data_IF_045119092978
#
_entry.id   IF_045119092978
#
_cell.length_a   1.000
_cell.length_b   1.000
_cell.length_c   1.000
_cell.angle_alpha   90.00
_cell.angle_beta   90.00
_cell.angle_gamma   90.00
#
_symmetry.space_group_name_H-M   'P 1'
#
loop_
_entity.id
_entity.type
_entity.pdbx_description
1 polymer ?
#
# COMPACT_ATOMS: atom_id res chain seq x y z
N UNK A 1 -12.30 -10.94 -17.89
CA UNK A 1 -11.70 -9.67 -16.15
C UNK A 1 -11.14 -11.13 -15.46
N UNK A 2 -9.69 -11.17 -16.03
CA UNK A 2 -9.36 -12.78 -15.16
C UNK A 2 -9.16 -12.11 -13.26
N UNK A 3 -10.07 -12.75 -12.91
CA UNK A 3 -10.13 -12.57 -11.18
C UNK A 3 -8.73 -13.37 -10.88
N UNK A 4 -7.87 -12.16 -10.41
CA UNK A 4 -6.57 -12.15 -9.73
C UNK A 4 -6.78 -13.17 -8.34
N UNK A 5 -6.90 -14.72 -8.54
CA UNK A 5 -7.04 -15.21 -7.67
C UNK A 5 -5.56 -15.46 -6.88
N UNK A 6 -5.45 -15.39 -5.42
CA UNK A 6 -4.04 -15.68 -5.36
C UNK A 6 -2.93 -16.81 -6.05
N UNK A 7 -2.83 -16.61 -7.39
CA UNK A 7 -1.96 -17.42 -7.79
C UNK A 7 0.42 -17.04 -7.53
N UNK A 8 0.16 -18.83 -8.11
CA UNK A 8 1.27 -18.83 -7.61
C UNK A 8 2.16 -17.39 -8.09
N UNK A 9 3.18 -16.81 -7.56
CA UNK A 9 4.14 -15.60 -7.70
C UNK A 9 3.54 -14.72 -7.62
N UNK A 10 2.55 -14.00 -6.86
CA UNK A 10 1.80 -13.26 -6.29
C UNK A 10 3.07 -12.12 -5.78
N UNK A 11 3.25 -11.39 -6.24
CA UNK A 11 3.89 -10.09 -5.84
C UNK A 11 4.33 -9.75 -4.50
N UNK A 12 2.84 -9.83 -4.03
CA UNK A 12 2.74 -9.12 -2.44
C UNK A 12 3.13 -9.96 -1.36
N UNK A 13 2.86 -11.44 -1.60
CA UNK A 13 3.64 -12.69 -1.55
C UNK A 13 5.03 -12.75 -1.23
N UNK A 14 5.43 -12.75 -2.52
CA UNK A 14 6.72 -12.77 -2.77
C UNK A 14 7.46 -11.73 -1.88
N UNK A 15 7.14 -10.37 -2.10
CA UNK A 15 7.72 -9.25 -1.33
C UNK A 15 7.11 -9.43 0.02
N UNK A 16 6.66 -10.49 0.47
CA UNK A 16 6.12 -10.97 2.29
C UNK A 16 5.71 -9.65 2.60
N UNK A 17 4.56 -8.85 1.93
CA UNK A 17 3.55 -7.69 2.59
C UNK A 17 2.70 -8.48 2.88
N UNK A 18 1.86 -9.43 2.19
CA UNK A 18 1.08 -10.64 2.86
C UNK A 18 1.97 -11.74 3.66
N UNK A 19 1.63 -11.86 4.91
CA UNK A 19 2.11 -12.85 5.78
C UNK A 19 3.13 -11.67 6.93
N UNK A 20 3.93 -10.70 6.33
CA UNK A 20 4.43 -9.88 7.24
C UNK A 20 3.05 -8.52 7.51
N UNK A 21 2.99 -7.85 6.95
CA UNK A 21 2.06 -6.54 7.39
C UNK A 21 0.64 -7.46 7.04
N UNK A 22 0.04 -7.96 6.00
CA UNK A 22 -1.54 -7.78 6.27
C UNK A 22 -1.46 -9.29 5.62
N UNK A 23 -2.77 -10.15 6.36
CA UNK A 23 -3.40 -11.32 6.15
C UNK A 23 -3.80 -11.46 4.40
N UNK A 24 -3.75 -12.77 4.13
CA UNK A 24 -4.25 -13.16 2.21
C UNK A 24 -5.38 -12.43 2.53
N UNK A 25 -5.90 -12.22 0.90
CA UNK A 25 -6.95 -11.21 1.22
C UNK A 25 -6.88 -11.29 -0.62
N UNK A 26 -8.13 -11.40 -1.35
CA UNK A 26 -8.62 -11.49 -2.74
C UNK A 26 -8.79 -9.54 -3.04
N UNK A 27 -7.93 -9.56 -4.10
CA UNK A 27 -8.21 -7.79 -4.52
C UNK A 27 -8.93 -7.69 -5.37
N UNK A 28 -10.03 -7.30 -5.29
CA UNK A 28 -11.43 -6.47 -5.58
C UNK A 28 -11.31 -5.27 -6.20
N UNK A 29 -10.42 -4.63 -6.06
CA UNK A 29 -10.31 -3.47 -6.68
C UNK A 29 -9.09 -2.61 -7.36
N UNK A 30 -9.10 -1.72 -8.69
CA UNK A 30 -7.52 -2.08 -9.11
C UNK A 30 -7.33 -0.62 -8.71
N UNK A 31 -6.08 -0.27 -7.86
CA UNK A 31 -5.26 1.00 -6.87
C UNK A 31 -4.58 1.09 -7.81
N UNK A 32 -3.90 2.25 -8.50
CA UNK A 32 -2.95 3.39 -8.97
C UNK A 32 -2.47 4.01 -8.31
N UNK A 33 -1.19 4.30 -7.80
CA UNK A 33 -0.50 4.92 -6.84
C UNK A 33 0.19 5.39 -7.85
N UNK A 34 1.06 6.66 -7.93
CA UNK A 34 2.00 7.62 -9.23
C UNK A 34 2.55 8.58 -8.24
N UNK A 35 3.46 8.47 -8.38
CA UNK A 35 4.76 9.67 -8.26
C UNK A 35 5.26 10.74 -9.40
N UNK A 36 4.87 11.89 -9.36
CA UNK A 36 5.34 12.61 -10.83
C UNK A 36 4.78 12.06 -11.96
N UNK A 37 5.21 11.41 -12.86
CA UNK A 37 5.11 11.03 -13.87
C UNK A 37 5.07 9.30 -14.15
N UNK A 38 4.96 8.41 -12.84
CA UNK A 38 5.44 7.23 -13.01
C UNK A 38 4.72 6.46 -11.70
N UNK A 39 3.74 5.62 -12.52
CA UNK A 39 3.03 4.60 -11.72
C UNK A 39 4.35 3.73 -10.77
N UNK A 40 3.26 3.57 -9.57
CA UNK A 40 4.17 2.10 -8.94
C UNK A 40 3.59 1.00 -9.14
N UNK A 41 4.87 -0.02 -9.10
CA UNK A 41 4.08 -1.35 -8.86
C UNK A 41 5.09 -2.05 -7.92
N UNK A 42 4.25 -3.17 -7.74
CA UNK A 42 4.93 -4.01 -6.78
C UNK A 42 6.48 -4.72 -6.38
N UNK A 43 7.26 -3.62 -5.76
CA UNK A 43 8.49 -3.98 -5.80
C UNK A 43 9.39 -3.16 -6.47
N UNK A 44 8.91 -2.11 -7.15
CA UNK A 44 9.88 -1.39 -7.68
C UNK A 44 10.35 -0.39 -6.61
N UNK A 45 11.85 -0.20 -7.34
CA UNK A 45 12.74 0.77 -6.65
C UNK A 45 12.35 2.23 -6.98
N UNK A 46 12.03 3.31 -5.71
CA UNK A 46 11.94 4.76 -5.89
C UNK A 46 12.74 5.48 -5.02
N UNK A 47 13.10 6.17 -5.25
CA UNK A 47 14.32 6.89 -4.72
C UNK A 47 13.53 7.63 -3.48
N UNK A 48 14.17 8.82 -2.75
CA UNK A 48 13.86 9.10 -1.92
C UNK A 48 13.35 10.48 -2.14
N UNK A 49 14.33 11.05 -2.91
CA UNK A 49 13.63 12.27 -3.57
C UNK A 49 12.81 12.28 -4.51
N UNK A 50 12.40 11.02 -5.34
CA UNK A 50 11.14 10.71 -6.05
C UNK A 50 9.67 10.78 -5.48
N UNK A 51 9.85 10.42 -3.95
CA UNK A 51 8.77 10.48 -2.98
C UNK A 51 8.60 11.31 -2.02
N UNK A 52 9.31 12.52 -2.52
CA UNK A 52 9.32 13.81 -1.36
C UNK A 52 8.32 14.49 -1.37
N UNK A 53 7.19 14.55 -2.39
CA UNK A 53 6.04 14.77 -2.62
C UNK A 53 5.02 14.14 -2.53
N UNK A 54 3.63 14.10 -1.84
CA UNK A 54 2.03 13.18 -2.09
C UNK A 54 2.14 12.25 -3.10
N UNK A 55 2.05 11.37 -3.31
CA UNK A 55 1.29 10.63 -4.70
C UNK A 55 -0.22 11.08 -5.18
N UNK A 56 -0.41 10.71 -6.55
CA UNK A 56 -1.42 10.31 -6.98
C UNK A 56 -2.37 9.35 -6.86
N UNK A 57 -3.48 9.19 -6.24
CA UNK A 57 -4.28 7.65 -6.32
C UNK A 57 -5.06 7.98 -6.39
N UNK A 58 -5.51 6.90 -7.23
CA UNK A 58 -6.92 6.12 -7.75
C UNK A 58 -7.40 4.94 -7.66
N UNK A 59 -8.12 5.30 -6.88
CA UNK A 59 -9.15 4.13 -6.60
C UNK A 59 -10.55 3.93 -7.22
N UNK A 60 -9.55 2.31 -8.15
CA UNK A 60 -10.68 2.08 -8.81
C UNK A 60 -12.27 1.38 -7.96
N UNK A 61 -13.32 0.88 -9.27
CA UNK A 61 -14.32 -0.08 -8.63
C UNK A 61 -15.18 0.13 -10.00
N UNK A 62 -16.18 -0.93 -9.85
CA UNK A 62 -17.12 -1.65 -10.78
C UNK A 62 -17.86 -0.16 -11.25
N UNK A 63 -18.56 0.54 -9.95
CA UNK A 63 -19.44 1.68 -10.46
C UNK A 63 -18.67 2.88 -10.10
N UNK A 64 -18.63 4.33 -10.78
CA UNK A 64 -18.48 5.34 -10.06
C UNK A 64 -19.52 5.73 -9.11
N UNK A 65 -20.75 4.84 -8.82
CA UNK A 65 -21.67 5.25 -7.23
C UNK A 65 -21.49 4.46 -6.33
N UNK A 66 -20.32 3.48 -6.32
CA UNK A 66 -19.67 2.78 -5.30
C UNK A 66 -18.34 3.72 -4.53
N UNK A 67 -19.34 4.62 -4.19
CA UNK A 67 -18.80 5.34 -2.92
C UNK A 67 -18.22 4.30 -1.75
N UNK A 68 -16.91 4.19 -1.60
CA UNK A 68 -16.48 3.82 -0.39
C UNK A 68 -16.64 4.85 1.08
N UNK A 69 -17.84 4.87 1.20
CA UNK A 69 -18.45 5.39 2.66
C UNK A 69 -18.17 4.41 3.78
N UNK A 70 -17.24 4.59 4.98
CA UNK A 70 -17.15 3.97 5.78
C UNK A 70 -18.29 3.80 6.59
N UNK A 71 -19.31 3.01 6.20
CA UNK A 71 -20.67 2.90 6.95
C UNK A 71 -20.92 2.62 8.38
N UNK A 72 -20.94 3.65 9.26
CA UNK A 72 -21.38 3.20 10.50
C UNK A 72 -20.62 4.34 11.71
N UNK A 73 -20.57 5.11 11.93
CA UNK A 73 -19.88 5.55 13.26
C UNK A 73 -18.60 5.00 14.14
N UNK A 74 -17.56 5.13 13.42
CA UNK A 74 -15.93 4.55 13.70
C UNK A 74 -15.91 5.18 13.22
N UNK A 75 -15.21 6.66 13.54
CA UNK A 75 -14.45 7.83 13.39
C UNK A 75 -12.96 6.42 13.66
N UNK A 76 -12.59 6.42 12.30
CA UNK A 76 -10.77 5.67 12.32
C UNK A 76 -10.19 7.14 13.64
N UNK A 77 -9.46 7.16 14.58
CA UNK A 77 -8.92 7.58 14.51
C UNK A 77 -7.26 7.66 14.03
N UNK A 78 -6.37 8.48 14.02
CA UNK A 78 -4.81 8.23 13.94
C UNK A 78 -4.11 7.36 15.21
N UNK A 79 -3.15 6.62 15.09
CA UNK A 79 -2.27 6.41 16.34
C UNK A 79 -1.79 7.53 16.74
N UNK A 80 -1.63 7.61 18.09
CA UNK A 80 -0.83 8.28 18.57
C UNK A 80 0.81 8.17 18.21
N UNK A 81 1.30 7.35 17.77
CA UNK A 81 2.56 6.61 17.38
C UNK A 81 3.26 6.37 16.11
N UNK A 82 3.93 6.54 15.75
CA UNK A 82 4.13 6.28 13.83
C UNK A 82 4.76 4.49 13.91
N UNK A 83 5.62 4.52 15.21
CA UNK A 83 6.30 2.97 14.96
C UNK A 83 5.62 1.90 16.36
N UNK A 84 5.93 0.73 15.59
CA UNK A 84 5.24 -0.44 15.60
C UNK A 84 3.63 -0.45 15.62
N UNK A 85 3.28 0.50 14.71
CA UNK A 85 1.77 0.31 14.29
C UNK A 85 1.58 -1.58 13.44
N UNK A 86 0.66 -2.00 13.80
CA UNK A 86 0.16 -2.87 13.06
C UNK A 86 -1.08 -2.86 12.23
N UNK A 87 -1.14 -3.16 11.25
CA UNK A 87 -2.40 -2.84 10.13
C UNK A 87 -3.27 -3.78 10.52
N UNK A 88 -2.67 -5.02 11.08
CA UNK A 88 -3.85 -6.24 11.10
C UNK A 88 -4.65 -5.72 12.26
N UNK A 89 -4.09 -5.48 13.46
CA UNK A 89 -5.29 -4.96 14.66
C UNK A 89 -5.46 -3.75 14.66
N UNK A 90 -5.16 -2.73 13.51
CA UNK A 90 -5.69 -1.20 13.71
C UNK A 90 -7.21 -2.05 12.47
N UNK A 91 -7.20 -2.71 11.91
CA UNK A 91 -8.36 -3.05 11.05
C UNK A 91 -9.36 -4.13 11.50
N UNK A 92 -8.83 -4.67 12.78
CA UNK A 92 -9.67 -5.41 13.92
C UNK A 92 -10.30 -4.50 14.70
N UNK A 93 -9.62 -3.32 15.54
CA UNK A 93 -9.72 -2.32 16.18
C UNK A 93 -11.37 -1.56 15.34
N UNK A 94 -11.04 -1.04 14.27
CA UNK A 94 -11.75 -0.73 13.93
C UNK A 94 -12.60 -1.13 12.59
N UNK A 95 -13.20 -2.70 13.06
CA UNK A 95 -13.70 -3.52 11.57
C UNK A 95 -13.68 -3.24 10.22
N UNK A 96 -12.71 -2.86 10.42
CA UNK A 96 -12.36 -2.08 8.40
C UNK A 96 -12.32 -3.79 7.53
N UNK A 97 -12.33 -5.24 8.35
CA UNK A 97 -11.65 -6.11 7.44
C UNK A 97 -10.55 -6.30 6.75
N UNK A 98 -10.75 -7.28 5.50
CA UNK A 98 -9.06 -7.62 4.78
C UNK A 98 -9.43 -6.42 3.64
N UNK A 99 -8.20 -5.92 3.31
CA UNK A 99 -7.67 -4.94 2.45
C UNK A 99 -8.27 -5.71 1.38
N UNK A 100 -8.83 -4.46 0.08
CA UNK A 100 -9.25 -4.46 -0.84
C UNK A 100 -8.69 -4.37 -1.78
N UNK A 101 -7.22 -3.87 -1.96
CA UNK A 101 -6.13 -3.44 -2.34
C UNK A 101 -5.04 -3.40 -1.72
N UNK A 102 -3.53 -3.63 -2.39
CA UNK A 102 -2.29 -3.00 -1.64
C UNK A 102 -1.61 -3.08 -2.61
N UNK A 103 -0.36 -1.74 -2.91
CA UNK A 103 0.66 -1.99 -3.58
C UNK A 103 2.05 -1.90 -2.53
N UNK A 104 2.98 -2.06 -2.68
CA UNK A 104 4.00 -1.57 -2.20
C UNK A 104 5.65 -0.88 -2.99
N UNK A 105 6.35 -0.10 -2.81
CA UNK A 105 7.24 0.13 -3.19
C UNK A 105 8.68 -0.17 -2.43
N UNK A 106 9.86 -0.37 -3.02
CA UNK A 106 11.00 -0.29 -2.03
C UNK A 106 11.85 0.82 -1.77
N UNK A 107 12.19 1.49 -1.19
CA UNK A 107 13.15 2.67 -0.86
C UNK A 107 14.45 2.61 -0.34
N UNK A 108 15.61 2.89 -0.83
CA UNK A 108 16.90 2.60 -0.20
C UNK A 108 17.37 4.29 -0.19
N UNK A 109 18.29 4.27 1.13
CA UNK A 109 18.96 5.73 1.46
C UNK A 109 19.89 5.73 0.45
N UNK A 110 19.51 7.15 -0.62
CA UNK A 110 20.76 7.64 -1.69
C UNK A 110 21.97 7.93 -1.21
N UNK A 111 22.69 7.34 -1.61
CA UNK A 111 24.18 7.16 -1.22
C UNK A 111 24.89 8.70 -2.35
N UNK A 112 23.91 9.88 -1.70
CA UNK A 112 25.20 10.95 -1.56
C UNK A 112 26.55 10.92 -1.60
N UNK A 113 27.27 11.90 -2.19
CA UNK A 113 28.72 11.22 -2.66
C UNK A 113 29.49 11.12 -1.19
N UNK A 114 29.65 9.97 -0.63
CA UNK A 114 30.43 10.23 0.73
C UNK A 114 31.95 10.55 0.02
N UNK A 115 32.56 11.95 0.25
CA UNK A 115 33.39 12.21 0.91
C UNK A 115 34.46 10.76 0.95
N UNK A 116 35.25 11.07 -0.34
CA UNK A 116 36.74 10.25 0.16
C UNK A 116 37.38 10.12 1.09
N UNK A 117 37.68 9.63 2.71
CA UNK A 117 37.83 9.42 3.70
C UNK A 117 39.56 9.54 3.01
N UNK A 118 39.98 10.71 2.89
CA UNK A 118 41.84 10.82 3.24
C UNK A 118 42.45 10.77 4.89
#
# INVERSE_FOLDING_TARGET
MVGSGMQRGDPLVVGRVIGDVVDPFVRRVALRVGYASRDVANGCELRPSAIADPPRVEVGGPDMRTFYTLLGRQTVYAPGWRQNFSTRDFAELYNLGLPVAAVYFNCQRETGTGGRRM
#
